data_IF_374772533672
#
_entry.id   IF_374772533672
#
_cell.length_a   1.000
_cell.length_b   1.000
_cell.length_c   1.000
_cell.angle_alpha   90.00
_cell.angle_beta   90.00
_cell.angle_gamma   90.00
#
_symmetry.space_group_name_H-M   'P 1'
#
loop_
_entity.id
_entity.type
_entity.pdbx_description
1 polymer ?
#
# COMPACT_ATOMS: atom_id res chain seq x y z
N UNK A 1 13.43 29.71 14.50
CA UNK A 1 12.81 28.36 14.49
C UNK A 1 11.49 28.01 14.66
N UNK A 2 10.34 27.96 15.90
CA UNK A 2 9.44 27.25 16.07
C UNK A 2 8.11 27.95 14.89
N UNK A 3 8.28 29.25 14.72
CA UNK A 3 7.42 29.82 14.21
C UNK A 3 7.59 29.57 12.79
N UNK A 4 8.87 29.69 11.96
CA UNK A 4 9.17 29.58 10.76
C UNK A 4 9.11 27.69 10.55
N UNK A 5 9.41 27.01 11.05
CA UNK A 5 9.07 25.46 10.86
C UNK A 5 7.45 25.32 11.24
N UNK A 6 6.91 25.87 11.53
CA UNK A 6 5.34 26.40 11.51
C UNK A 6 4.77 26.76 10.30
N UNK A 7 5.25 27.63 9.89
CA UNK A 7 4.97 28.28 8.83
C UNK A 7 4.95 27.58 7.44
N UNK A 8 6.53 26.71 7.87
CA UNK A 8 7.08 25.83 6.70
C UNK A 8 5.72 24.50 6.39
N UNK A 9 5.58 24.27 7.81
CA UNK A 9 4.82 22.83 7.60
C UNK A 9 3.32 22.97 7.50
N UNK A 10 3.01 24.13 7.77
CA UNK A 10 1.92 24.65 6.85
C UNK A 10 1.55 24.95 5.44
N UNK A 11 2.83 25.46 4.98
CA UNK A 11 2.88 25.88 3.28
C UNK A 11 3.09 24.25 2.55
N UNK A 12 1.89 24.02 2.04
CA UNK A 12 1.50 23.28 0.92
C UNK A 12 0.51 21.84 1.84
N UNK A 13 0.63 20.87 0.82
CA UNK A 13 0.10 19.83 1.02
C UNK A 13 0.61 18.69 2.08
N UNK A 14 1.92 18.68 2.60
CA UNK A 14 2.53 18.42 3.73
C UNK A 14 2.05 17.16 4.61
N UNK A 15 0.99 18.04 5.10
CA UNK A 15 0.43 17.33 6.37
C UNK A 15 -0.40 16.49 5.89
N UNK A 16 -1.59 16.73 5.02
CA UNK A 16 -1.76 14.97 4.49
C UNK A 16 -0.86 14.28 3.78
N UNK A 17 0.01 14.67 3.17
CA UNK A 17 1.03 13.12 2.68
C UNK A 17 1.76 12.52 4.24
N UNK A 18 1.48 13.49 5.11
CA UNK A 18 2.29 13.18 6.28
C UNK A 18 1.34 12.09 6.86
N UNK A 19 -0.01 12.93 6.87
CA UNK A 19 -1.41 11.54 7.31
C UNK A 19 -1.33 10.36 6.92
N UNK A 20 -1.33 10.59 5.29
CA UNK A 20 -1.49 9.44 4.15
C UNK A 20 -0.19 8.34 4.73
N UNK A 21 0.97 8.53 4.99
CA UNK A 21 2.21 8.05 5.02
C UNK A 21 1.85 7.08 6.53
N UNK A 22 1.70 7.75 7.49
CA UNK A 22 1.90 7.02 9.11
C UNK A 22 0.50 5.81 8.91
N UNK A 23 -0.64 6.51 8.51
CA UNK A 23 -1.84 5.30 7.98
C UNK A 23 -1.44 4.08 6.97
N UNK A 24 -0.82 4.59 5.96
CA UNK A 24 0.23 3.45 5.22
C UNK A 24 0.91 2.84 5.75
N UNK A 25 1.82 2.86 6.43
CA UNK A 25 2.92 2.04 7.48
C UNK A 25 1.52 1.33 8.35
N UNK A 26 0.94 1.73 9.12
CA UNK A 26 0.32 1.51 10.67
C UNK A 26 -1.05 0.23 9.63
N UNK A 27 -1.45 0.50 8.61
CA UNK A 27 -1.86 -0.34 7.74
C UNK A 27 -1.31 -1.56 7.50
N UNK A 28 -0.33 -1.59 6.48
CA UNK A 28 1.33 -2.27 6.19
C UNK A 28 0.88 -3.08 7.12
N UNK A 29 1.47 -3.04 9.00
CA UNK A 29 1.68 -3.80 10.12
C UNK A 29 0.52 -4.43 10.25
N UNK A 30 -0.45 -4.19 10.82
CA UNK A 30 -1.68 -4.41 10.83
C UNK A 30 -1.91 -6.09 9.83
N UNK A 31 -1.90 -5.71 8.31
CA UNK A 31 -2.26 -6.83 7.57
C UNK A 31 -1.22 -8.02 7.90
N UNK A 32 -0.03 -7.63 7.74
CA UNK A 32 1.52 -7.96 8.09
C UNK A 32 1.33 -8.93 9.34
N UNK A 33 0.78 -8.70 10.89
CA UNK A 33 0.33 -9.27 11.58
C UNK A 33 -0.70 -10.33 11.54
N UNK A 34 -1.95 -9.56 10.61
CA UNK A 34 -2.75 -10.43 10.57
C UNK A 34 -2.71 -12.02 9.40
N UNK A 35 -1.74 -11.62 8.72
CA UNK A 35 -0.73 -12.90 7.63
C UNK A 35 -0.36 -13.82 8.63
N UNK A 36 0.70 -13.49 9.17
CA UNK A 36 1.97 -13.58 10.20
C UNK A 36 1.47 -14.96 11.45
N UNK A 37 0.48 -14.04 11.96
CA UNK A 37 -0.26 -14.39 13.06
C UNK A 37 -1.24 -15.28 13.22
N UNK A 38 -2.27 -15.21 12.13
CA UNK A 38 -3.61 -15.81 11.61
C UNK A 38 -3.39 -16.42 10.81
N UNK A 39 -3.53 -15.88 9.49
CA UNK A 39 -3.44 -17.01 8.19
C UNK A 39 -2.15 -17.53 8.10
N UNK A 40 -0.53 -17.89 8.36
CA UNK A 40 -0.30 -18.80 8.35
C UNK A 40 0.19 -19.67 9.40
N UNK A 41 -0.44 -19.65 10.24
CA UNK A 41 -0.56 -21.16 11.30
C UNK A 41 -2.20 -22.02 10.68
N UNK A 42 -2.54 -21.86 10.13
CA UNK A 42 -4.09 -22.35 9.78
C UNK A 42 -3.16 -22.46 8.00
N UNK A 43 -2.79 -21.72 7.47
CA UNK A 43 -2.09 -22.42 5.74
C UNK A 43 -0.40 -23.59 6.36
N UNK A 44 -0.27 -23.41 7.21
CA UNK A 44 1.22 -23.77 8.05
C UNK A 44 0.42 -25.67 8.22
N UNK A 45 -0.98 -25.30 9.35
CA UNK A 45 -1.68 -26.55 9.78
C UNK A 45 -1.68 -27.60 8.59
N UNK A 46 -2.88 -26.80 7.20
CA UNK A 46 -2.91 -27.83 6.28
C UNK A 46 -2.29 -28.21 5.44
N UNK A 47 -1.27 -27.41 4.98
CA UNK A 47 -0.40 -27.68 4.20
C UNK A 47 1.09 -28.44 4.33
N UNK A 48 1.07 -28.45 5.98
CA UNK A 48 1.95 -29.43 6.48
C UNK A 48 3.61 -28.50 6.75
N UNK A 49 3.70 -27.62 7.52
CA UNK A 49 4.90 -26.63 8.47
C UNK A 49 5.58 -26.38 7.16
N UNK A 50 5.34 -25.77 6.18
CA UNK A 50 6.19 -25.32 5.42
C UNK A 50 7.43 -24.09 5.83
N UNK A 51 8.35 -24.61 6.03
CA UNK A 51 9.20 -23.82 6.30
C UNK A 51 10.49 -24.08 5.89
N UNK A 52 10.37 -22.91 4.72
CA UNK A 52 11.36 -22.69 3.87
C UNK A 52 12.89 -21.49 4.23
N UNK A 53 12.89 -21.35 5.80
CA UNK A 53 13.50 -20.85 6.52
C UNK A 53 14.67 -21.51 6.91
N UNK A 54 14.93 -23.07 6.53
CA UNK A 54 15.87 -23.88 6.75
C UNK A 54 16.72 -23.94 5.59
N UNK A 55 16.07 -23.36 4.77
CA UNK A 55 16.76 -23.61 3.24
C UNK A 55 17.79 -22.65 3.02
N UNK A 56 19.53 -23.07 2.83
CA UNK A 56 20.37 -22.23 3.27
C UNK A 56 21.35 -23.20 2.33
N UNK A 57 21.98 -22.58 1.21
CA UNK A 57 23.37 -22.86 0.28
C UNK A 57 24.49 -22.48 1.32
N UNK A 58 25.11 -23.25 2.22
CA UNK A 58 26.50 -22.59 2.76
C UNK A 58 27.50 -22.77 1.65
N UNK A 59 28.38 -21.50 1.55
CA UNK A 59 29.69 -21.80 0.65
C UNK A 59 31.12 -21.55 1.50
N UNK A 60 30.67 -21.71 3.17
CA UNK A 60 31.43 -21.38 3.88
C UNK A 60 32.63 -22.81 4.21
N UNK A 61 31.78 -24.03 3.91
CA UNK A 61 32.20 -25.06 4.14
C UNK A 61 31.96 -25.69 5.32
N UNK A 62 31.28 -25.14 6.64
CA UNK A 62 31.39 -25.60 7.97
C UNK A 62 29.81 -25.88 8.02
N UNK A 63 29.52 -26.53 9.06
CA UNK A 63 28.21 -27.50 9.30
C UNK A 63 27.75 -26.61 9.70
N UNK A 64 26.49 -25.72 9.49
CA UNK A 64 25.67 -25.26 10.80
C UNK A 64 24.09 -25.83 10.78
N UNK A 65 23.96 -25.48 12.28
CA UNK A 65 22.30 -26.84 13.00
C UNK A 65 21.42 -25.74 11.71
N UNK A 66 21.62 -24.70 12.18
CA UNK A 66 20.18 -24.01 11.16
C UNK A 66 20.73 -22.69 10.55
N UNK A 67 20.00 -21.97 9.27
CA UNK A 67 19.92 -20.87 8.66
C UNK A 67 20.22 -19.75 9.78
N UNK A 68 19.44 -19.52 10.57
CA UNK A 68 20.01 -18.69 12.09
C UNK A 68 20.89 -18.93 12.57
N UNK A 69 21.26 -19.82 12.56
CA UNK A 69 22.58 -20.03 13.38
C UNK A 69 24.13 -19.77 12.34
N UNK A 70 24.03 -20.16 11.07
CA UNK A 70 25.12 -19.75 10.01
C UNK A 70 24.94 -17.85 9.94
N UNK A 71 23.71 -17.79 9.59
CA UNK A 71 23.67 -16.33 9.56
C UNK A 71 24.31 -15.50 10.87
N UNK A 72 24.08 -15.99 12.20
CA UNK A 72 24.83 -14.98 13.55
C UNK A 72 26.26 -15.54 13.40
N UNK A 73 26.64 -16.70 12.96
CA UNK A 73 28.09 -17.02 13.08
C UNK A 73 28.86 -16.39 11.34
N UNK A 74 28.05 -15.28 11.10
CA UNK A 74 28.71 -14.53 9.42
C UNK A 74 28.77 -15.44 8.46
N UNK A 75 28.63 -16.61 8.62
CA UNK A 75 29.13 -17.37 7.49
C UNK A 75 28.49 -16.95 6.14
N UNK A 76 29.36 -16.86 5.24
CA UNK A 76 28.80 -16.76 3.70
C UNK A 76 27.58 -18.08 3.28
N UNK A 77 26.88 -17.80 3.66
CA UNK A 77 25.70 -18.78 2.87
C UNK A 77 24.94 -17.92 1.65
N UNK A 78 24.29 -18.60 0.90
CA UNK A 78 22.71 -18.02 0.10
C UNK A 78 21.66 -18.33 0.54
N UNK A 79 20.99 -17.38 1.86
CA UNK A 79 19.74 -17.83 2.42
C UNK A 79 18.64 -17.61 1.58
N UNK A 80 18.34 -18.78 0.20
CA UNK A 80 17.36 -18.65 -0.91
C UNK A 80 15.55 -19.33 0.23
N UNK A 81 16.11 -19.66 1.06
CA UNK A 81 15.31 -20.23 1.67
C UNK A 81 13.83 -19.07 2.51
N UNK A 82 14.82 -17.42 2.52
CA UNK A 82 14.16 -16.70 3.23
C UNK A 82 13.69 -15.86 2.13
N UNK A 83 14.51 -15.63 1.20
CA UNK A 83 13.67 -15.01 0.30
C UNK A 83 12.22 -15.84 -0.66
N UNK A 84 12.07 -17.29 -0.26
CA UNK A 84 11.16 -17.62 -0.78
C UNK A 84 10.30 -17.71 0.01
N UNK A 85 10.04 -17.52 1.33
CA UNK A 85 9.37 -17.59 2.39
C UNK A 85 8.85 -15.83 2.58
N UNK A 86 9.39 -14.88 2.09
CA UNK A 86 9.25 -13.61 2.11
C UNK A 86 8.49 -13.43 1.05
N UNK A 87 8.52 -14.12 -0.08
CA UNK A 87 7.92 -13.84 -1.69
C UNK A 87 6.55 -14.62 -1.37
N UNK A 88 5.98 -15.45 -1.23
CA UNK A 88 5.34 -16.34 0.02
C UNK A 88 4.40 -15.25 0.54
N UNK A 89 4.85 -14.50 1.48
CA UNK A 89 4.20 -13.81 2.71
C UNK A 89 3.53 -12.52 1.71
N UNK A 90 4.42 -11.89 0.77
CA UNK A 90 4.15 -11.05 -0.04
C UNK A 90 3.12 -11.72 -0.92
N UNK A 91 2.79 -12.34 -1.04
CA UNK A 91 1.65 -12.72 -1.91
C UNK A 91 0.39 -13.35 -1.05
N UNK A 92 0.47 -13.82 -0.15
CA UNK A 92 -0.43 -13.95 0.61
C UNK A 92 -0.71 -12.89 1.64
N UNK A 93 -0.05 -11.41 1.44
CA UNK A 93 -0.98 -10.51 2.37
C UNK A 93 -1.34 -9.97 1.16
N UNK A 94 -1.22 -10.11 -0.55
CA UNK A 94 -1.21 -9.23 -1.76
C UNK A 94 -2.88 -9.53 -1.68
N UNK A 95 -3.16 -11.22 -1.38
CA UNK A 95 -4.49 -11.96 -1.99
C UNK A 95 -5.28 -11.27 -0.54
N UNK A 96 -4.98 -11.03 0.96
CA UNK A 96 -5.59 -10.54 1.65
C UNK A 96 -5.95 -9.09 1.20
N UNK A 97 -5.31 -8.68 1.12
CA UNK A 97 -5.80 -7.13 1.16
C UNK A 97 -6.82 -6.90 -0.31
N UNK A 98 -6.72 -7.90 -0.94
CA UNK A 98 -7.64 -7.80 -1.98
C UNK A 98 -8.82 -8.39 -2.18
N UNK A 99 -9.09 -9.31 -1.75
CA UNK A 99 -10.22 -10.04 -0.47
C UNK A 99 -10.82 -9.01 0.23
N UNK A 100 -9.99 -8.10 1.11
CA UNK A 100 -10.65 -7.08 1.83
C UNK A 100 -11.13 -5.92 1.29
N UNK A 101 -10.54 -5.45 0.23
CA UNK A 101 -10.59 -4.18 -1.01
C UNK A 101 -12.19 -4.73 -1.73
N UNK A 102 -12.15 -6.01 -2.12
CA UNK A 102 -13.32 -6.46 -2.74
C UNK A 102 -14.42 -6.58 -1.65
N UNK A 103 -14.40 -6.93 -0.60
CA UNK A 103 -15.32 -6.83 0.36
C UNK A 103 -15.62 -5.83 1.04
N UNK A 104 -15.06 -4.39 0.60
CA UNK A 104 -15.12 -2.96 0.95
C UNK A 104 -16.17 -2.29 -0.71
N UNK A 105 -15.21 -2.56 -1.56
CA UNK A 105 -16.54 -2.60 -2.66
C UNK A 105 -17.27 -3.44 -2.86
N UNK A 106 -17.70 -4.19 -2.14
CA UNK A 106 -18.80 -4.67 -2.06
C UNK A 106 -20.34 -4.04 -1.12
N UNK A 107 -19.37 -3.87 0.23
CA UNK A 107 -20.27 -3.14 0.65
C UNK A 107 -20.47 -1.77 0.40
N UNK A 108 -19.50 -1.05 -0.22
CA UNK A 108 -20.07 0.33 -0.84
C UNK A 108 -21.02 -0.07 -1.52
N UNK A 109 -22.57 0.30 -1.74
CA UNK A 109 -23.18 0.63 -2.10
C UNK A 109 -23.27 1.58 -3.09
N UNK A 110 -23.01 1.46 -4.63
CA UNK A 110 -22.87 2.67 -5.34
C UNK A 110 -22.94 3.78 -5.41
N UNK A 111 -21.98 4.26 -4.80
CA UNK A 111 -21.99 5.65 -4.32
C UNK A 111 -21.67 6.05 -5.64
N UNK A 112 -22.60 7.52 -5.89
CA UNK A 112 -23.26 7.90 -7.01
C UNK A 112 -21.20 8.96 -6.55
N UNK A 113 -20.69 8.76 -7.43
CA UNK A 113 -19.16 9.61 -8.14
C UNK A 113 -19.94 10.50 -7.28
N UNK A 114 -19.34 11.40 -6.61
CA UNK A 114 -19.56 13.05 -6.43
C UNK A 114 -19.53 13.35 -7.98
N UNK A 115 -21.05 13.63 -7.43
CA UNK A 115 -21.77 14.32 -9.64
C UNK A 115 -20.64 15.81 -10.09
N UNK A 116 -19.89 15.52 -11.20
CA UNK A 116 -18.64 15.94 -11.39
C UNK A 116 -19.03 17.17 -11.30
N UNK A 117 -18.29 17.68 -10.20
CA UNK A 117 -18.48 19.39 -9.88
C UNK A 117 -18.19 20.52 -10.88
N UNK A 118 -17.38 19.32 -11.71
CA UNK A 118 -16.93 21.18 -13.31
C UNK A 118 -17.35 19.86 -14.66
N UNK A 119 -17.72 20.84 -15.46
CA UNK A 119 -17.75 20.40 -17.02
C UNK A 119 -16.80 21.25 -17.26
N UNK A 120 -16.24 20.61 -18.71
CA UNK A 120 -15.40 21.26 -19.42
C UNK A 120 -16.36 22.44 -20.13
N UNK A 121 -14.90 23.45 -20.17
CA UNK A 121 -15.45 24.51 -21.10
C UNK A 121 -15.40 24.29 -22.85
N UNK A 122 -16.64 24.29 -23.72
CA UNK A 122 -16.63 24.02 -24.52
C UNK A 122 -15.46 24.73 -26.01
N UNK A 123 -15.46 25.72 -25.39
CA UNK A 123 -14.49 27.02 -26.56
C UNK A 123 -13.02 26.67 -25.67
N UNK A 124 -12.81 26.83 -24.91
CA UNK A 124 -11.68 26.98 -23.91
C UNK A 124 -10.67 25.66 -23.50
N UNK A 125 -11.66 24.88 -22.91
CA UNK A 125 -11.15 23.48 -22.64
C UNK A 125 -10.65 23.56 -20.82
N UNK A 126 -10.78 24.43 -20.12
CA UNK A 126 -10.91 24.62 -18.76
C UNK A 126 -11.72 24.40 -18.17
N UNK A 127 -11.33 23.36 -17.12
CA UNK A 127 -12.40 22.71 -16.28
C UNK A 127 -13.30 24.31 -15.05
N UNK A 128 -14.65 24.37 -15.67
CA UNK A 128 -15.58 25.24 -14.91
C UNK A 128 -16.68 24.33 -14.25
N UNK A 129 -17.01 25.39 -13.45
CA UNK A 129 -18.25 24.63 -12.42
C UNK A 129 -19.47 24.34 -13.00
N UNK A 130 -20.04 23.27 -12.85
CA UNK A 130 -21.52 22.87 -13.15
C UNK A 130 -22.48 24.26 -13.52
N UNK A 131 -22.37 24.51 -12.67
CA UNK A 131 -23.58 25.67 -12.62
C UNK A 131 -22.85 27.14 -13.29
N UNK A 132 -22.25 27.17 -13.39
CA UNK A 132 -20.99 28.04 -14.47
C UNK A 132 -21.66 28.59 -15.88
N UNK A 133 -22.76 29.41 -15.92
CA UNK A 133 -23.18 30.33 -16.81
C UNK A 133 -22.28 31.22 -18.20
N UNK A 134 -21.16 31.54 -17.52
CA UNK A 134 -20.06 32.21 -17.98
C UNK A 134 -19.04 31.69 -17.72
N UNK A 135 -17.60 31.45 -18.40
CA UNK A 135 -16.50 31.06 -18.19
C UNK A 135 -15.88 31.92 -17.90
N UNK A 136 -15.17 31.74 -16.84
CA UNK A 136 -14.22 33.01 -15.74
C UNK A 136 -12.74 33.25 -17.22
N UNK A 137 -12.18 32.33 -17.99
CA UNK A 137 -11.30 32.54 -18.16
C UNK A 137 -11.85 33.04 -19.89
N UNK A 138 -12.46 32.66 -20.80
CA UNK A 138 -12.35 33.22 -22.18
C UNK A 138 -14.01 33.83 -22.06
N UNK A 139 -14.40 34.15 -20.88
CA UNK A 139 -15.71 35.10 -20.81
C UNK A 139 -16.68 34.62 -21.95
N UNK A 140 -16.70 33.47 -22.66
CA UNK A 140 -17.99 32.96 -22.96
C UNK A 140 -18.88 32.63 -22.39
N UNK A 141 -20.24 32.74 -23.34
CA UNK A 141 -21.35 32.25 -22.50
C UNK A 141 -21.82 31.00 -22.52
N UNK A 142 -22.10 30.08 -21.95
CA UNK A 142 -22.08 28.67 -21.97
C UNK A 142 -23.74 28.40 -21.47
N UNK A 143 -24.31 28.02 -23.12
CA UNK A 143 -25.71 27.86 -22.72
C UNK A 143 -26.38 26.57 -21.46
N UNK A 144 -27.38 26.90 -21.57
CA UNK A 144 -28.08 26.33 -20.40
C UNK A 144 -28.82 24.77 -20.78
N UNK A 145 -28.03 23.77 -20.86
CA UNK A 145 -27.65 22.26 -21.02
C UNK A 145 -27.74 21.15 -19.83
#
# INVERSE_FOLDING_TARGET
MWQEFKAFIVKGNLVQIAVAFIMGVAFSSVVSSFVNDLVMPIIGKLIGNVDFANLYLNLSGEAYASAAAARAAGAAAIYYGAFINALVNFLLIAVVVFVVSKAYQKLERPKVAPAPTTKECPFCRTQIPLAARRCPHCTSELGEG
#
